data_IF_773790274951
#
_entry.id   IF_773790274951
#
_cell.length_a   1.000
_cell.length_b   1.000
_cell.length_c   1.000
_cell.angle_alpha   90.00
_cell.angle_beta   90.00
_cell.angle_gamma   90.00
#
_symmetry.space_group_name_H-M   'P 1'
#
loop_
_entity.id
_entity.type
_entity.pdbx_description
1 polymer ?
#
# COMPACT_ATOMS: atom_id res chain seq x y z
N UNK A 1 31.97 -68.12 -53.88
CA UNK A 1 32.31 -66.72 -54.07
C UNK A 1 31.25 -65.88 -53.14
N UNK A 2 31.33 -65.79 -51.97
CA UNK A 2 30.19 -64.73 -51.19
C UNK A 2 30.47 -63.86 -51.26
N UNK A 3 29.47 -62.55 -51.38
CA UNK A 3 29.65 -60.79 -51.38
C UNK A 3 29.00 -60.88 -50.73
N UNK A 4 29.89 -60.15 -49.27
CA UNK A 4 29.35 -59.71 -48.36
C UNK A 4 28.75 -58.15 -48.27
N UNK A 5 27.28 -58.07 -48.42
CA UNK A 5 27.19 -57.38 -48.32
C UNK A 5 26.77 -56.27 -47.22
N UNK A 6 27.64 -55.45 -46.76
CA UNK A 6 28.16 -54.48 -45.97
C UNK A 6 26.85 -53.19 -45.72
N UNK A 7 25.97 -53.21 -44.86
CA UNK A 7 25.22 -52.09 -44.37
C UNK A 7 25.72 -51.34 -43.50
N UNK A 8 26.01 -50.23 -43.75
CA UNK A 8 26.34 -49.31 -42.67
C UNK A 8 24.93 -48.34 -42.11
N UNK A 9 25.21 -48.81 -41.03
CA UNK A 9 23.62 -47.89 -40.35
C UNK A 9 23.98 -46.28 -39.95
N UNK A 10 23.01 -45.67 -41.03
CA UNK A 10 23.01 -44.38 -41.00
C UNK A 10 22.59 -43.36 -39.58
N UNK A 11 23.20 -43.64 -38.43
CA UNK A 11 22.29 -42.71 -37.21
C UNK A 11 21.98 -41.18 -37.58
N UNK A 12 20.94 -40.98 -38.13
CA UNK A 12 20.41 -39.40 -37.65
C UNK A 12 20.15 -38.60 -36.23
N UNK A 13 21.48 -37.71 -35.95
CA UNK A 13 21.43 -37.36 -34.54
C UNK A 13 20.58 -36.11 -34.86
N UNK A 14 19.27 -35.80 -34.64
CA UNK A 14 18.25 -34.72 -34.80
C UNK A 14 18.32 -34.23 -33.47
N UNK A 15 19.20 -32.76 -32.95
CA UNK A 15 19.38 -32.16 -32.15
C UNK A 15 18.19 -30.92 -32.32
N UNK A 16 17.63 -30.99 -31.00
CA UNK A 16 16.21 -30.49 -30.87
C UNK A 16 16.66 -29.37 -29.94
N UNK A 17 16.95 -27.92 -30.34
CA UNK A 17 17.12 -26.79 -29.79
C UNK A 17 16.02 -25.90 -29.00
N UNK A 18 15.73 -26.33 -28.03
CA UNK A 18 14.65 -25.81 -27.30
C UNK A 18 14.79 -24.01 -26.37
N UNK A 19 14.39 -23.18 -27.17
CA UNK A 19 14.51 -22.24 -26.85
C UNK A 19 13.57 -21.76 -25.67
N UNK A 20 13.78 -21.35 -24.56
CA UNK A 20 13.35 -21.50 -23.04
C UNK A 20 13.35 -19.76 -23.05
N UNK A 21 12.41 -19.15 -24.02
CA UNK A 21 12.61 -17.31 -24.07
C UNK A 21 12.10 -17.21 -22.37
N UNK A 22 12.71 -16.67 -21.54
CA UNK A 22 12.64 -16.51 -20.07
C UNK A 22 11.69 -14.29 -20.49
N UNK A 23 10.87 -14.69 -20.77
CA UNK A 23 9.63 -13.32 -20.91
C UNK A 23 9.67 -12.51 -19.29
N UNK A 24 11.37 -11.98 -18.81
CA UNK A 24 11.36 -11.37 -17.60
C UNK A 24 10.21 -9.98 -17.59
N UNK A 25 8.74 -10.43 -17.59
CA UNK A 25 7.79 -9.22 -17.15
C UNK A 25 8.26 -8.36 -16.00
N UNK A 26 8.71 -7.30 -16.28
CA UNK A 26 8.76 -6.28 -15.61
C UNK A 26 7.85 -5.50 -15.06
N UNK A 27 6.77 -6.21 -14.32
CA UNK A 27 5.42 -5.27 -13.92
C UNK A 27 6.35 -4.91 -13.02
N UNK A 28 6.37 -2.96 -13.44
CA UNK A 28 6.40 -2.05 -11.83
C UNK A 28 5.44 -1.86 -11.00
N UNK A 29 5.24 -2.74 -10.12
CA UNK A 29 4.78 -2.26 -9.17
C UNK A 29 4.19 -0.89 -8.81
N UNK A 30 3.08 -0.28 -8.94
CA UNK A 30 2.55 0.87 -8.79
C UNK A 30 2.60 0.71 -7.70
N UNK A 31 3.65 2.04 -7.57
CA UNK A 31 3.79 2.66 -5.87
C UNK A 31 2.15 3.36 -5.32
N UNK A 32 2.17 3.13 -4.18
CA UNK A 32 1.01 3.55 -2.67
C UNK A 32 1.22 4.81 -2.83
N UNK A 33 0.59 5.90 -3.11
CA UNK A 33 0.30 7.29 -2.69
C UNK A 33 -0.71 7.44 -1.68
N UNK A 34 -0.05 8.35 -0.92
CA UNK A 34 -1.41 9.11 -0.18
C UNK A 34 -1.06 10.75 -0.14
N UNK A 35 -2.68 11.27 -0.98
CA UNK A 35 -2.23 13.06 -0.28
C UNK A 35 -3.76 13.25 0.37
N UNK A 36 -3.20 14.43 1.08
CA UNK A 36 -3.84 15.23 2.01
C UNK A 36 -4.54 16.05 1.90
N UNK A 37 -5.58 17.22 1.87
CA UNK A 37 -6.07 17.92 1.92
C UNK A 37 -7.04 18.48 3.00
N UNK A 38 -6.43 19.73 3.24
CA UNK A 38 -7.09 21.02 4.47
C UNK A 38 -8.21 21.28 3.67
N UNK A 39 -9.35 21.56 4.65
CA UNK A 39 -10.24 22.15 4.15
C UNK A 39 -10.06 23.27 5.03
N UNK A 40 -10.21 24.74 4.08
CA UNK A 40 -9.71 26.22 4.56
C UNK A 40 -11.31 26.37 4.99
N UNK A 41 -11.38 26.83 6.32
CA UNK A 41 -12.78 26.91 7.12
C UNK A 41 -12.75 28.06 8.11
N UNK A 42 -13.49 28.94 8.35
CA UNK A 42 -13.59 29.72 9.58
C UNK A 42 -14.73 29.23 10.50
N UNK A 43 -14.35 28.94 11.55
CA UNK A 43 -15.46 28.40 12.95
C UNK A 43 -15.04 29.98 13.37
N UNK A 44 -16.95 30.20 13.88
CA UNK A 44 -17.13 31.43 14.89
C UNK A 44 -17.58 31.09 16.06
N UNK A 45 -18.11 29.61 15.77
CA UNK A 45 -18.59 28.91 17.06
C UNK A 45 -17.15 27.67 17.12
N UNK A 46 -18.06 27.32 18.90
CA UNK A 46 -16.57 26.18 19.59
C UNK A 46 -17.03 24.91 18.44
N UNK A 47 -15.97 24.79 18.18
CA UNK A 47 -16.04 23.33 16.89
C UNK A 47 -16.18 21.67 17.60
N UNK A 48 -17.62 21.51 17.18
CA UNK A 48 -17.60 20.15 17.43
C UNK A 48 -16.53 19.54 17.65
N UNK A 49 -16.89 18.39 18.27
CA UNK A 49 -15.74 17.50 18.28
C UNK A 49 -16.31 16.40 16.65
N UNK A 50 -15.18 15.46 15.82
CA UNK A 50 -15.81 14.75 14.78
C UNK A 50 -15.85 15.84 13.70
N UNK A 51 -15.83 17.02 14.03
CA UNK A 51 -15.78 17.55 12.61
C UNK A 51 -14.73 17.41 11.86
N UNK A 52 -14.57 17.21 10.63
CA UNK A 52 -13.87 17.46 9.39
C UNK A 52 -13.12 18.11 8.86
N UNK A 53 -11.75 18.42 9.43
CA UNK A 53 -11.43 19.80 8.63
C UNK A 53 -10.45 19.26 7.64
N UNK A 54 -10.28 17.86 7.04
CA UNK A 54 -9.63 17.50 6.16
C UNK A 54 -9.77 15.99 5.51
N UNK A 55 -9.32 15.81 4.21
CA UNK A 55 -9.61 14.72 3.91
C UNK A 55 -8.19 14.13 3.39
N UNK A 56 -8.31 12.86 3.10
CA UNK A 56 -7.04 11.90 2.64
C UNK A 56 -7.12 11.31 1.24
N UNK A 57 -7.03 11.19 0.19
CA UNK A 57 -6.94 10.57 -0.81
C UNK A 57 -5.56 8.96 -1.30
N UNK A 58 -5.90 7.61 -1.27
CA UNK A 58 -4.98 6.74 -1.60
C UNK A 58 -5.20 6.49 -2.95
N UNK A 59 -4.23 6.79 -3.32
CA UNK A 59 -4.13 6.20 -4.58
C UNK A 59 -3.04 4.71 -5.38
N UNK A 60 -3.34 3.75 -6.14
CA UNK A 60 -2.83 2.58 -6.25
C UNK A 60 -3.13 1.66 -5.49
N UNK A 61 -4.18 2.06 -4.64
CA UNK A 61 -4.26 0.59 -3.71
C UNK A 61 -5.04 -0.61 -3.97
N UNK A 62 -5.19 -0.69 -5.06
CA UNK A 62 -6.03 -1.73 -5.36
C UNK A 62 -4.90 -3.42 -4.76
N UNK A 63 -6.01 -4.19 -4.32
CA UNK A 63 -5.83 -5.55 -3.83
C UNK A 63 -5.35 -5.62 -2.61
N UNK A 64 -4.98 -4.19 -2.02
CA UNK A 64 -4.45 -4.27 -1.11
C UNK A 64 -5.11 -3.68 0.71
N UNK A 65 -4.90 -4.39 1.55
CA UNK A 65 -5.80 -4.05 3.03
C UNK A 65 -4.21 -2.61 3.54
N UNK A 66 -5.07 -2.05 3.28
CA UNK A 66 -4.12 -0.70 4.20
C UNK A 66 -4.72 -0.12 5.51
N UNK A 67 -3.12 0.15 6.53
CA UNK A 67 -3.50 0.26 7.67
C UNK A 67 -2.69 1.93 7.60
N UNK A 68 -3.69 2.95 7.86
CA UNK A 68 -3.26 4.04 8.13
C UNK A 68 -2.92 4.78 9.36
N UNK A 69 -1.57 5.44 9.86
CA UNK A 69 -1.32 5.75 11.18
C UNK A 69 -0.70 7.06 11.03
N UNK A 70 -0.27 7.57 12.17
CA UNK A 70 0.86 8.81 12.24
C UNK A 70 2.20 8.03 13.40
N UNK A 71 2.81 8.67 13.63
CA UNK A 71 4.22 8.84 14.39
C UNK A 71 3.77 9.79 15.61
N UNK A 72 2.69 10.43 15.69
CA UNK A 72 2.84 11.53 16.74
C UNK A 72 2.15 11.22 17.85
N UNK A 73 1.94 12.03 19.11
CA UNK A 73 1.39 11.16 20.23
C UNK A 73 0.55 10.88 20.49
N UNK A 74 0.24 9.48 20.41
CA UNK A 74 -1.20 8.88 20.86
C UNK A 74 -2.08 9.37 21.60
N UNK A 75 -3.26 9.02 21.26
CA UNK A 75 -4.64 9.19 22.40
C UNK A 75 -4.59 7.86 23.13
N UNK A 76 -4.92 8.09 24.21
CA UNK A 76 -5.54 6.81 24.78
C UNK A 76 -6.43 6.48 24.44
N UNK A 77 -6.89 4.77 24.19
CA UNK A 77 -8.04 4.29 24.26
C UNK A 77 -8.51 4.79 23.15
N UNK A 78 -8.55 5.68 21.92
CA UNK A 78 -9.23 5.86 20.71
C UNK A 78 -7.94 5.76 19.64
N UNK A 79 -8.13 4.47 19.06
CA UNK A 79 -7.46 4.28 18.11
C UNK A 79 -7.37 5.10 16.92
N UNK A 80 -6.52 5.26 16.02
CA UNK A 80 -6.68 6.75 14.52
C UNK A 80 -6.42 7.88 15.41
N UNK A 81 -6.57 8.23 16.66
CA UNK A 81 -6.44 10.01 17.91
C UNK A 81 -5.28 10.48 17.55
N UNK A 82 -4.67 11.01 17.86
CA UNK A 82 -3.29 12.06 17.84
C UNK A 82 -3.57 13.47 18.23
N UNK A 83 -2.35 13.65 19.18
CA UNK A 83 -2.06 15.29 19.62
C UNK A 83 -0.84 15.67 18.59
N UNK A 84 -1.24 16.96 17.85
CA UNK A 84 -0.35 17.71 17.27
C UNK A 84 0.05 18.87 18.13
N UNK A 85 1.30 19.24 18.14
CA UNK A 85 1.62 20.01 19.09
C UNK A 85 1.80 21.25 18.67
N UNK A 86 1.90 22.81 19.05
CA UNK A 86 1.68 24.12 18.17
C UNK A 86 3.31 23.77 18.06
N UNK A 87 3.72 24.64 16.45
CA UNK A 87 5.40 24.71 16.21
C UNK A 87 5.73 25.96 17.60
N UNK A 88 4.80 26.86 17.43
CA UNK A 88 5.51 28.39 18.50
C UNK A 88 5.36 28.03 19.79
N UNK A 89 4.61 26.99 20.50
CA UNK A 89 4.30 26.88 21.89
C UNK A 89 3.91 25.28 21.79
N UNK A 90 4.87 24.63 22.24
CA UNK A 90 4.76 23.02 22.50
C UNK A 90 3.43 22.53 23.41
N UNK A 91 3.59 23.61 24.57
CA UNK A 91 1.92 23.46 25.55
C UNK A 91 0.54 23.84 24.65
N UNK A 92 0.44 24.03 23.51
CA UNK A 92 -0.45 24.17 23.04
C UNK A 92 -0.87 22.55 22.06
N UNK A 93 -2.06 22.21 22.14
CA UNK A 93 -2.27 20.81 21.42
C UNK A 93 -3.47 20.89 21.02
N UNK A 94 -3.30 20.26 19.50
CA UNK A 94 -4.79 20.27 18.64
C UNK A 94 -5.08 18.52 18.49
N UNK A 95 -6.24 17.87 18.83
CA UNK A 95 -6.31 16.63 18.94
C UNK A 95 -7.17 16.19 17.96
N UNK A 96 -6.51 15.44 16.97
CA UNK A 96 -7.43 15.08 15.45
C UNK A 96 -7.40 13.53 15.73
N UNK A 97 -8.77 12.97 14.69
CA UNK A 97 -8.42 11.28 14.63
C UNK A 97 -8.33 11.23 12.94
N UNK A 98 -7.73 10.32 12.91
CA UNK A 98 -8.06 10.04 11.43
C UNK A 98 -8.90 9.06 10.96
N UNK A 99 -9.76 8.51 9.95
CA UNK A 99 -11.10 7.53 10.06
C UNK A 99 -11.90 7.73 9.22
N UNK A 100 -13.11 7.19 8.76
CA UNK A 100 -13.72 7.25 7.48
C UNK A 100 -15.23 5.98 7.95
N UNK A 101 -15.84 6.13 6.62
CA UNK A 101 -17.03 5.26 6.92
C UNK A 101 -16.66 3.97 7.28
N UNK A 102 -15.46 3.82 6.05
CA UNK A 102 -15.15 2.63 6.02
C UNK A 102 -13.99 1.76 6.36
N UNK A 103 -13.54 2.89 7.36
CA UNK A 103 -12.32 2.51 8.12
C UNK A 103 -12.15 2.28 9.88
N UNK A 104 -12.01 0.85 9.91
CA UNK A 104 -12.17 0.44 11.47
C UNK A 104 -11.21 0.54 12.03
N UNK A 105 -11.03 0.78 13.45
CA UNK A 105 -9.62 0.40 14.14
C UNK A 105 -9.22 -0.71 14.15
N UNK A 106 -7.31 -0.66 13.90
CA UNK A 106 -6.97 -2.34 13.82
C UNK A 106 -7.12 -2.86 15.50
N UNK A 107 -6.52 -4.08 15.48
CA UNK A 107 -6.89 -5.01 17.03
C UNK A 107 -5.80 -3.98 17.80
N UNK A 108 -4.09 -3.77 17.06
CA UNK A 108 -3.59 -3.39 17.71
C UNK A 108 -3.65 -1.87 18.48
N UNK A 109 -4.42 -1.09 18.14
CA UNK A 109 -4.52 0.14 18.80
C UNK A 109 -3.99 0.73 17.39
N UNK A 110 -2.80 0.13 16.37
CA UNK A 110 -1.84 1.08 16.13
C UNK A 110 -2.79 2.21 15.39
N UNK A 111 -3.99 2.22 14.57
CA UNK A 111 -4.51 2.95 13.34
C UNK A 111 -5.69 2.39 13.10
N UNK A 112 -6.09 2.95 11.97
CA UNK A 112 -7.37 2.45 11.12
C UNK A 112 -6.83 1.82 10.17
N UNK A 113 -7.38 0.66 9.55
CA UNK A 113 -7.90 -0.15 8.94
C UNK A 113 -8.83 -0.16 7.96
N UNK A 114 -8.58 -0.12 6.31
CA UNK A 114 -9.39 -0.58 5.17
C UNK A 114 -9.29 -1.64 4.21
N UNK A 115 -10.42 -2.63 4.32
CA UNK A 115 -10.33 -3.66 3.94
C UNK A 115 -10.31 -3.68 2.33
#
# INVERSE_FOLDING_TARGET
MNQYNSSIPKFIVSVFLIVTGFFSSTIKAQELKLMIKINEAVFYDRITSNKIIGTGHLFNREGKKILISSSLEKIKNTPGAYIIRGQNNSAHKLRIRIGGEDWQPDNSGIGMVSY
#
